data_IF_696646874863
#
_entry.id   IF_696646874863
#
_cell.length_a   1.000
_cell.length_b   1.000
_cell.length_c   1.000
_cell.angle_alpha   90.00
_cell.angle_beta   90.00
_cell.angle_gamma   90.00
#
_symmetry.space_group_name_H-M   'P 1'
#
loop_
_entity.id
_entity.type
_entity.pdbx_description
1 polymer ?
#
# COMPACT_ATOMS: atom_id res chain seq x y z
N UNK A 1 42.04 2.86 -6.71
CA UNK A 1 41.83 2.31 -5.81
C UNK A 1 40.02 1.88 -5.54
N UNK A 2 39.27 1.89 -6.84
CA UNK A 2 37.73 1.82 -7.22
C UNK A 2 37.79 0.16 -8.11
N UNK A 3 38.54 -0.47 -8.51
CA UNK A 3 38.44 -1.51 -8.94
C UNK A 3 39.17 -2.65 -8.46
N UNK A 4 39.69 -2.52 -7.29
CA UNK A 4 40.49 -3.53 -6.60
C UNK A 4 39.21 -4.62 -5.28
N UNK A 5 38.42 -3.08 -5.09
CA UNK A 5 37.44 -3.32 -4.27
C UNK A 5 35.65 -3.95 -4.80
N UNK A 6 35.82 -3.47 -6.58
CA UNK A 6 34.36 -4.47 -7.04
C UNK A 6 35.31 -5.66 -7.11
N UNK A 7 36.24 -6.08 -7.36
CA UNK A 7 37.01 -7.18 -7.79
C UNK A 7 36.74 -8.16 -6.86
N UNK A 8 37.06 -7.34 -5.28
CA UNK A 8 36.89 -8.27 -4.19
C UNK A 8 35.41 -8.64 -4.21
N UNK A 9 34.38 -7.53 -4.33
CA UNK A 9 32.97 -7.98 -3.91
C UNK A 9 32.63 -8.98 -4.73
N UNK A 10 33.27 -8.73 -6.11
CA UNK A 10 32.66 -10.16 -7.19
C UNK A 10 33.25 -11.62 -6.83
N UNK A 11 34.33 -11.29 -6.48
CA UNK A 11 35.09 -12.55 -5.95
C UNK A 11 34.72 -12.86 -4.42
N UNK A 12 34.04 -12.29 -3.61
CA UNK A 12 33.41 -12.79 -2.54
C UNK A 12 31.90 -13.13 -2.79
N UNK A 13 30.81 -12.88 -4.09
CA UNK A 13 29.75 -13.22 -4.46
C UNK A 13 30.06 -14.31 -5.03
N UNK A 14 30.87 -14.79 -5.46
CA UNK A 14 31.53 -15.86 -6.33
C UNK A 14 31.77 -17.18 -5.84
N UNK A 15 32.42 -16.72 -4.83
CA UNK A 15 33.08 -17.82 -3.95
C UNK A 15 32.21 -18.37 -2.43
N UNK A 16 30.90 -18.04 -2.71
CA UNK A 16 30.10 -18.21 -0.91
C UNK A 16 28.67 -18.76 -2.15
N UNK A 17 28.56 -19.64 -2.94
CA UNK A 17 27.77 -19.88 -3.31
C UNK A 17 26.76 -21.10 -2.63
N UNK A 18 27.59 -21.38 -1.60
CA UNK A 18 27.27 -22.44 -0.85
C UNK A 18 27.22 -22.11 0.44
N UNK A 19 27.42 -20.97 1.20
CA UNK A 19 26.66 -20.41 1.90
C UNK A 19 25.66 -18.97 2.19
N UNK A 20 24.84 -19.41 1.14
CA UNK A 20 24.26 -18.20 0.61
C UNK A 20 22.61 -18.81 0.74
N UNK A 21 22.90 -20.39 0.35
CA UNK A 21 21.73 -21.07 0.72
C UNK A 21 20.90 -20.92 2.17
N UNK A 22 22.00 -21.29 3.23
CA UNK A 22 21.89 -20.99 4.34
C UNK A 22 21.53 -19.81 4.53
N UNK A 23 21.94 -18.80 4.28
CA UNK A 23 21.47 -17.49 4.64
C UNK A 23 19.51 -17.26 3.98
N UNK A 24 19.18 -18.00 2.73
CA UNK A 24 18.27 -17.76 2.01
C UNK A 24 17.19 -18.41 3.16
N UNK A 25 17.22 -19.83 3.08
CA UNK A 25 16.04 -20.23 4.55
C UNK A 25 15.70 -19.35 5.61
N UNK A 26 17.00 -19.19 6.43
CA UNK A 26 16.59 -18.09 7.39
C UNK A 26 16.10 -17.47 7.16
N UNK A 27 16.74 -16.26 5.97
CA UNK A 27 15.77 -14.65 5.80
C UNK A 27 14.42 -15.58 5.50
N UNK A 28 14.14 -16.22 4.72
CA UNK A 28 12.45 -17.03 3.95
C UNK A 28 11.87 -17.17 5.55
N UNK A 29 12.02 -17.84 6.33
CA UNK A 29 11.66 -18.35 7.79
C UNK A 29 11.28 -16.80 8.27
N UNK A 30 12.24 -16.20 8.36
CA UNK A 30 11.65 -14.65 9.31
C UNK A 30 10.83 -13.17 8.62
N UNK A 31 10.60 -14.04 7.33
CA UNK A 31 10.14 -13.59 6.48
C UNK A 31 8.52 -13.96 6.95
N UNK A 32 8.40 -14.85 6.92
CA UNK A 32 7.14 -15.85 6.91
C UNK A 32 7.07 -15.49 8.37
N UNK A 33 7.26 -15.87 9.26
CA UNK A 33 7.04 -15.19 10.98
C UNK A 33 6.98 -13.84 11.08
N UNK A 34 7.45 -12.81 9.96
CA UNK A 34 7.18 -11.30 10.38
C UNK A 34 5.46 -10.99 9.66
N UNK A 35 4.60 -10.48 10.62
CA UNK A 35 3.36 -9.73 9.82
C UNK A 35 3.39 -8.18 9.40
N UNK A 36 4.34 -8.58 8.26
CA UNK A 36 4.33 -7.63 7.41
C UNK A 36 2.98 -6.71 6.92
N UNK A 37 2.71 -6.99 7.17
CA UNK A 37 0.60 -6.20 7.12
C UNK A 37 0.82 -5.21 8.82
N UNK A 38 1.92 -4.10 8.43
CA UNK A 38 1.19 -3.49 9.54
C UNK A 38 -0.05 -2.70 8.94
N UNK A 39 -0.76 -2.93 10.24
CA UNK A 39 -2.42 -2.42 10.51
C UNK A 39 -2.07 -0.39 10.20
N UNK A 40 -2.13 -0.20 8.84
CA UNK A 40 -1.73 1.59 8.77
C UNK A 40 -2.70 2.29 9.33
N UNK A 41 -4.07 1.82 9.55
CA UNK A 41 -5.07 2.12 10.53
C UNK A 41 -4.76 2.95 11.73
N UNK A 42 -4.25 1.68 12.61
CA UNK A 42 -3.90 1.79 14.04
C UNK A 42 -3.17 2.79 14.33
N UNK A 43 -1.73 3.27 13.39
CA UNK A 43 -0.92 4.37 13.80
C UNK A 43 -1.52 5.45 13.79
N UNK A 44 -2.60 5.65 13.21
CA UNK A 44 -3.16 7.04 13.20
C UNK A 44 -4.13 7.35 14.45
N UNK A 45 -4.70 6.62 14.92
CA UNK A 45 -5.70 6.55 15.85
C UNK A 45 -4.70 7.81 17.21
N UNK A 46 -3.65 7.39 17.34
CA UNK A 46 -2.44 8.41 18.86
C UNK A 46 -2.13 9.40 18.01
N UNK A 47 -1.93 10.21 16.93
CA UNK A 47 -1.63 11.46 16.89
C UNK A 47 -2.32 12.21 16.22
N UNK A 48 -3.96 11.90 15.92
CA UNK A 48 -4.34 13.09 15.21
C UNK A 48 -4.91 14.69 16.49
N UNK A 49 -3.96 15.65 15.92
CA UNK A 49 -4.83 16.80 16.73
C UNK A 49 -5.70 17.40 16.76
N UNK A 50 -6.21 17.85 17.32
CA UNK A 50 -7.92 18.33 17.25
C UNK A 50 -8.06 19.05 16.42
N UNK A 51 -7.13 20.22 15.68
CA UNK A 51 -7.67 20.92 14.16
C UNK A 51 -7.65 19.99 13.04
N UNK A 52 -6.85 18.88 12.97
CA UNK A 52 -6.37 17.87 11.70
C UNK A 52 -8.14 16.61 11.70
N UNK A 53 -8.75 16.40 13.17
CA UNK A 53 -9.76 15.82 12.69
C UNK A 53 -11.18 16.64 12.55
N UNK A 54 -10.92 18.04 13.10
CA UNK A 54 -12.01 19.50 12.47
C UNK A 54 -12.02 19.33 10.97
N UNK A 55 -10.41 19.80 10.59
CA UNK A 55 -10.18 19.85 8.86
C UNK A 55 -10.94 18.72 8.18
N UNK A 56 -10.83 17.39 8.60
CA UNK A 56 -11.26 16.20 8.38
C UNK A 56 -12.77 16.19 7.97
N UNK A 57 -13.65 16.44 8.96
CA UNK A 57 -15.12 16.46 9.31
C UNK A 57 -15.48 17.54 8.53
N UNK A 58 -14.66 18.91 8.11
CA UNK A 58 -15.09 20.00 7.51
C UNK A 58 -14.81 19.82 5.84
N UNK A 59 -13.45 18.95 5.50
CA UNK A 59 -13.38 18.80 4.08
C UNK A 59 -15.01 17.28 3.93
N UNK A 60 -15.19 16.20 4.64
CA UNK A 60 -16.13 15.39 4.14
C UNK A 60 -17.37 16.12 3.83
N UNK A 61 -17.69 17.28 5.32
CA UNK A 61 -18.87 17.68 4.78
C UNK A 61 -18.81 18.59 3.80
N UNK A 62 -17.88 19.25 2.99
CA UNK A 62 -17.61 20.43 2.47
C UNK A 62 -17.54 19.18 0.71
N UNK A 63 -17.11 18.25 1.04
CA UNK A 63 -17.39 17.53 -0.57
C UNK A 63 -18.66 16.75 -0.26
N UNK A 64 -20.01 16.89 -0.06
CA UNK A 64 -20.57 16.32 -0.20
C UNK A 64 -22.12 16.78 -1.34
N UNK A 65 -22.63 16.01 -1.90
CA UNK A 65 -23.74 16.54 -2.73
C UNK A 65 -25.06 17.72 -1.92
N UNK A 66 -24.98 17.01 -0.62
CA UNK A 66 -26.18 17.17 -0.12
C UNK A 66 -26.14 19.02 0.39
N UNK A 67 -24.37 19.10 0.84
CA UNK A 67 -23.72 20.24 1.32
C UNK A 67 -23.81 21.61 0.22
N UNK A 68 -23.71 20.76 -1.06
CA UNK A 68 -23.75 22.08 -2.30
C UNK A 68 -25.40 22.31 -2.53
N UNK A 69 -26.20 21.36 -2.32
CA UNK A 69 -28.00 21.41 -2.46
C UNK A 69 -28.25 22.65 -1.44
N UNK A 70 -28.21 22.22 -0.33
CA UNK A 70 -28.60 23.26 0.51
C UNK A 70 -27.72 24.63 0.67
N UNK A 71 -26.25 24.67 0.04
CA UNK A 71 -25.90 25.86 0.25
C UNK A 71 -26.31 26.64 -1.03
N UNK A 72 -26.52 26.43 -2.23
CA UNK A 72 -27.57 26.68 -3.41
C UNK A 72 -28.66 27.27 -3.15
N UNK A 73 -29.47 26.12 -2.48
CA UNK A 73 -30.96 26.77 -1.76
C UNK A 73 -30.92 28.49 -0.93
N UNK A 74 -29.67 27.82 -0.48
CA UNK A 74 -29.25 29.40 0.89
C UNK A 74 -29.08 30.59 0.29
N UNK A 75 -28.51 30.50 -0.90
CA UNK A 75 -27.84 31.75 -1.52
C UNK A 75 -28.80 32.11 -2.31
N UNK A 76 -30.11 31.20 -3.05
CA UNK A 76 -31.54 31.87 -3.55
C UNK A 76 -32.52 32.49 -2.87
N UNK A 77 -32.42 31.84 -1.48
CA UNK A 77 -33.81 32.44 -0.45
C UNK A 77 -32.99 33.64 0.15
N UNK A 78 -31.72 33.86 0.12
CA UNK A 78 -31.10 35.12 0.86
C UNK A 78 -31.63 36.50 -0.22
N UNK A 79 -31.35 35.58 -1.78
CA UNK A 79 -31.21 36.92 -2.74
C UNK A 79 -32.88 37.18 -2.58
N UNK A 80 -33.67 36.06 -2.83
CA UNK A 80 -35.11 36.17 -2.64
C UNK A 80 -35.49 37.31 -1.49
N UNK A 81 -34.76 36.75 -0.16
CA UNK A 81 -35.66 37.72 0.89
C UNK A 81 -35.10 39.42 0.85
N UNK A 82 -33.85 39.85 0.64
CA UNK A 82 -33.44 40.22 0.05
C UNK A 82 -33.79 41.40 -1.11
N UNK A 83 -33.98 41.03 -2.35
CA UNK A 83 -35.05 41.44 -3.28
C UNK A 83 -36.08 41.86 -2.45
N UNK A 84 -37.01 41.04 -1.80
CA UNK A 84 -38.14 40.99 -0.92
C UNK A 84 -39.04 41.99 0.19
N UNK A 85 -37.29 42.18 0.81
CA UNK A 85 -37.80 43.02 1.74
C UNK A 85 -36.76 44.60 1.71
N UNK A 86 -36.67 45.11 2.57
CA UNK A 86 -36.10 46.76 2.21
C UNK A 86 -34.54 45.98 2.20
N UNK A 87 -34.03 46.64 0.85
CA UNK A 87 -32.79 45.76 0.54
C UNK A 87 -32.01 46.16 1.72
N UNK A 88 -31.34 45.37 2.04
CA UNK A 88 -30.30 45.25 3.56
C UNK A 88 -28.79 45.18 2.72
N UNK A 89 -28.57 44.24 1.80
CA UNK A 89 -27.78 44.16 0.63
C UNK A 89 -28.19 44.32 -0.70
N UNK A 90 -28.70 45.40 -1.34
CA UNK A 90 -29.02 45.86 -2.31
C UNK A 90 -28.10 45.60 -3.52
N UNK A 91 -28.40 44.78 -4.95
CA UNK A 91 -27.71 44.80 -5.76
C UNK A 91 -26.48 45.26 -5.66
N UNK A 92 -25.54 45.21 -6.26
CA UNK A 92 -24.79 44.02 -6.73
C UNK A 92 -24.78 42.96 -5.28
N UNK A 93 -25.34 43.37 -4.15
CA UNK A 93 -25.04 41.80 -3.27
C UNK A 93 -23.23 42.20 -2.88
N UNK A 94 -22.65 43.17 -1.95
CA UNK A 94 -21.56 43.32 -1.48
C UNK A 94 -21.35 42.75 -0.62
N UNK A 95 -22.12 42.44 0.43
CA UNK A 95 -22.12 41.49 1.48
C UNK A 95 -22.07 39.88 1.28
N UNK A 96 -22.92 39.42 0.48
CA UNK A 96 -22.49 38.04 0.30
C UNK A 96 -21.42 38.30 -0.60
N UNK A 97 -21.30 38.69 -1.48
CA UNK A 97 -19.61 38.45 -2.25
C UNK A 97 -18.41 38.36 -1.32
N UNK A 98 -18.59 39.33 -0.13
CA UNK A 98 -17.22 39.35 0.73
C UNK A 98 -17.64 38.14 1.67
N UNK A 99 -18.89 37.67 2.06
CA UNK A 99 -18.60 36.48 2.75
C UNK A 99 -17.94 35.49 1.74
N UNK A 100 -18.78 35.22 0.34
CA UNK A 100 -18.02 34.04 -0.72
C UNK A 100 -16.93 33.79 -0.53
N UNK A 101 -16.61 35.05 -0.71
CA UNK A 101 -14.92 35.43 -1.06
C UNK A 101 -13.92 34.79 0.19
N UNK A 102 -14.12 35.29 1.33
CA UNK A 102 -13.73 34.98 2.26
C UNK A 102 -13.97 33.19 2.91
N UNK A 103 -15.15 32.56 2.30
CA UNK A 103 -15.18 30.76 3.08
C UNK A 103 -14.16 30.43 1.85
N UNK A 104 -14.24 30.67 0.51
CA UNK A 104 -13.46 30.23 -0.48
C UNK A 104 -11.56 30.31 -0.39
N UNK A 105 -11.76 31.63 0.51
CA UNK A 105 -10.32 31.37 0.65
C UNK A 105 -9.22 30.42 1.55
N UNK A 106 -10.70 30.29 2.42
CA UNK A 106 -10.18 29.60 3.54
C UNK A 106 -10.54 28.19 3.17
N UNK A 107 -11.14 27.85 2.11
CA UNK A 107 -11.64 26.49 2.25
C UNK A 107 -10.29 26.09 0.82
N UNK A 108 -9.56 26.74 -0.09
CA UNK A 108 -8.54 25.72 -0.71
C UNK A 108 -7.21 25.32 0.13
N UNK A 109 -6.98 25.56 1.26
CA UNK A 109 -6.08 25.56 2.12
C UNK A 109 -6.38 24.06 3.02
N UNK A 110 -7.76 23.87 3.48
CA UNK A 110 -8.17 23.10 4.75
C UNK A 110 -8.49 21.91 3.50
N UNK A 111 -9.11 22.31 1.92
CA UNK A 111 -8.86 20.97 1.03
C UNK A 111 -7.46 21.04 1.02
N UNK A 112 -6.44 21.30 0.83
CA UNK A 112 -5.07 20.84 0.73
C UNK A 112 -4.57 20.39 1.42
N UNK A 113 -4.90 20.57 2.78
CA UNK A 113 -4.27 19.70 3.95
C UNK A 113 -5.09 18.43 4.22
N UNK A 114 -6.41 18.52 3.75
CA UNK A 114 -7.09 17.19 4.01
C UNK A 114 -6.35 16.05 2.47
N UNK A 115 -6.15 16.53 1.43
CA UNK A 115 -5.66 15.72 0.50
C UNK A 115 -4.25 15.33 0.47
N UNK A 116 -3.23 16.50 0.91
CA UNK A 116 -1.46 15.72 1.61
C UNK A 116 -1.56 14.84 2.72
N UNK A 117 -2.90 14.67 3.31
CA UNK A 117 -3.07 13.86 4.20
C UNK A 117 -3.86 12.42 3.94
N UNK A 118 -5.00 12.45 3.02
CA UNK A 118 -5.23 11.01 2.27
C UNK A 118 -4.00 11.05 1.31
N UNK A 119 -3.29 11.69 0.31
CA UNK A 119 -1.80 10.96 -0.48
C UNK A 119 -1.29 10.15 0.53
N UNK A 120 -0.46 10.86 1.63
CA UNK A 120 0.18 10.22 2.61
C UNK A 120 -0.44 8.80 3.00
N UNK A 121 -1.28 8.71 3.25
CA UNK A 121 -1.79 7.65 3.24
C UNK A 121 -1.84 6.70 2.38
N UNK A 122 -2.43 6.66 1.27
CA UNK A 122 -2.18 5.87 0.08
C UNK A 122 -0.83 5.52 -0.03
N UNK A 123 0.23 7.11 -0.30
CA UNK A 123 1.73 5.94 -0.31
C UNK A 123 1.90 5.20 0.84
N UNK A 124 1.50 5.39 2.25
CA UNK A 124 2.48 4.31 2.66
C UNK A 124 1.38 2.60 2.71
N UNK A 125 -0.31 3.11 2.31
CA UNK A 125 -0.72 1.59 2.05
C UNK A 125 0.20 1.29 0.59
N UNK A 126 0.30 1.89 -0.29
CA UNK A 126 0.97 1.18 -1.43
C UNK A 126 2.17 0.77 -1.45
N UNK A 127 2.90 1.34 -0.11
CA UNK A 127 4.27 0.98 0.04
C UNK A 127 4.04 -0.52 0.95
N UNK A 128 3.48 -0.76 1.47
CA UNK A 128 3.04 -2.13 1.99
C UNK A 128 2.27 -3.13 1.57
N UNK A 129 1.53 -2.18 0.56
CA UNK A 129 0.94 -3.45 -0.31
C UNK A 129 1.96 -4.38 -1.40
N UNK A 130 3.16 -2.84 -1.76
CA UNK A 130 4.62 -3.20 -2.62
C UNK A 130 5.20 -4.39 -1.53
N UNK A 131 5.78 -4.09 -0.36
CA UNK A 131 6.13 -5.10 0.54
C UNK A 131 5.92 -6.28 0.67
N UNK A 132 4.25 -6.46 0.46
CA UNK A 132 3.78 -7.57 0.88
C UNK A 132 3.22 -8.67 -0.44
N UNK A 133 3.56 -7.92 -1.47
CA UNK A 133 3.75 -8.55 -2.92
C UNK A 133 4.85 -9.17 -3.36
N UNK A 134 5.97 -7.91 -2.93
CA UNK A 134 7.41 -8.82 -2.86
C UNK A 134 7.44 -9.70 -2.10
N UNK A 135 6.93 -10.09 -0.74
CA UNK A 135 7.47 -10.78 -0.06
C UNK A 135 6.27 -12.48 -0.79
N UNK A 136 5.61 -12.14 -1.21
CA UNK A 136 4.46 -13.37 -2.21
C UNK A 136 5.42 -13.93 -3.46
N UNK A 137 6.02 -12.89 -3.84
CA UNK A 137 7.10 -13.45 -4.98
C UNK A 137 8.38 -14.03 -4.20
N UNK A 138 9.17 -13.76 -3.85
CA UNK A 138 9.97 -14.61 -2.66
C UNK A 138 9.29 -16.09 -2.85
N UNK A 139 8.35 -16.09 -2.12
CA UNK A 139 7.78 -17.42 -1.14
C UNK A 139 7.24 -17.97 -2.47
N UNK A 140 6.74 -17.44 -3.44
CA UNK A 140 6.42 -18.46 -4.59
C UNK A 140 7.58 -18.86 -5.65
N UNK A 141 8.65 -17.94 -5.24
CA UNK A 141 9.90 -18.53 -5.99
C UNK A 141 10.65 -19.75 -5.06
N UNK A 142 11.10 -19.83 -4.43
CA UNK A 142 11.01 -20.63 -3.31
C UNK A 142 10.24 -21.53 -3.11
N UNK A 143 9.32 -21.84 -3.30
CA UNK A 143 8.06 -22.93 -3.13
C UNK A 143 8.51 -23.55 -4.64
N UNK A 144 8.67 -22.97 -5.28
CA UNK A 144 8.99 -23.36 -7.02
C UNK A 144 10.46 -24.20 -6.97
N UNK A 145 11.14 -23.59 -6.20
CA UNK A 145 13.00 -24.21 -5.96
C UNK A 145 12.48 -25.71 -5.41
N UNK A 146 11.71 -25.72 -4.39
CA UNK A 146 11.49 -27.13 -3.46
C UNK A 146 10.61 -27.89 -4.19
N UNK A 147 9.48 -27.42 -4.94
CA UNK A 147 8.82 -28.42 -5.81
C UNK A 147 9.52 -29.05 -6.72
N UNK A 148 10.47 -28.42 -7.56
CA UNK A 148 11.44 -28.56 -8.62
C UNK A 148 12.49 -29.86 -7.55
N UNK A 149 12.90 -29.84 -7.09
CA UNK A 149 13.64 -30.45 -6.01
C UNK A 149 12.86 -31.76 -5.42
N UNK A 150 11.38 -31.53 -5.54
CA UNK A 150 10.62 -32.41 -4.85
C UNK A 150 10.77 -33.49 -6.34
N UNK A 151 10.78 -33.08 -7.87
CA UNK A 151 10.45 -33.87 -8.59
C UNK A 151 11.44 -34.70 -9.35
N UNK A 152 12.64 -34.25 -8.84
CA UNK A 152 13.90 -34.82 -9.25
C UNK A 152 14.18 -36.11 -8.46
N UNK A 153 13.58 -35.52 -6.93
CA UNK A 153 13.91 -36.43 -5.86
C UNK A 153 13.02 -38.19 -6.38
N UNK A 154 11.52 -37.59 -6.91
CA UNK A 154 10.73 -38.70 -7.68
C UNK A 154 11.57 -39.50 -8.28
N UNK A 155 12.09 -38.65 -9.52
CA UNK A 155 12.37 -39.67 -10.39
C UNK A 155 13.77 -40.06 -10.35
N UNK A 156 14.70 -39.91 -9.25
CA UNK A 156 15.64 -41.00 -8.84
C UNK A 156 14.93 -42.15 -8.28
N UNK A 157 13.86 -41.82 -7.43
CA UNK A 157 13.52 -42.87 -6.89
C UNK A 157 12.35 -43.95 -7.83
N UNK A 158 11.89 -43.08 -9.05
CA UNK A 158 11.61 -44.36 -9.97
C UNK A 158 12.53 -44.86 -10.97
N UNK A 159 13.44 -44.15 -10.89
CA UNK A 159 14.75 -45.11 -11.25
C UNK A 159 15.10 -46.26 -10.66
N UNK A 160 15.45 -46.12 -9.33
CA UNK A 160 15.94 -47.11 -8.72
C UNK A 160 15.10 -48.23 -8.66
N UNK A 161 13.69 -47.50 -7.75
CA UNK A 161 12.47 -48.91 -8.05
C UNK A 161 12.47 -49.85 -9.47
N UNK A 162 12.70 -49.39 -10.66
CA UNK A 162 12.62 -49.89 -11.84
C UNK A 162 14.43 -50.63 -11.91
N UNK A 163 15.00 -50.36 -11.28
CA UNK A 163 16.48 -50.92 -11.51
C UNK A 163 16.17 -51.96 -10.53
N UNK A 164 15.55 -52.09 -9.61
CA UNK A 164 15.65 -53.28 -8.49
C UNK A 164 13.90 -54.27 -9.23
N UNK A 165 13.33 -53.73 -9.77
CA UNK A 165 12.42 -54.59 -10.59
C UNK A 165 13.09 -55.05 -11.29
N UNK A 166 14.09 -54.61 -12.50
CA UNK A 166 14.95 -55.56 -13.40
C UNK A 166 15.91 -56.27 -12.74
N UNK A 167 16.55 -56.46 -11.67
CA UNK A 167 17.72 -57.52 -10.54
C UNK A 167 16.71 -58.47 -10.33
N UNK A 168 15.44 -58.05 -9.54
CA UNK A 168 14.79 -58.87 -9.15
C UNK A 168 13.94 -60.09 -10.94
N UNK A 169 13.89 -59.63 -11.72
CA UNK A 169 13.24 -60.50 -13.15
C UNK A 169 14.40 -61.43 -13.37
N UNK A 170 15.92 -60.86 -13.00
CA UNK A 170 17.25 -61.72 -13.97
C UNK A 170 17.68 -62.59 -12.78
N UNK A 171 17.08 -62.87 -11.38
CA UNK A 171 17.19 -63.94 -10.54
C UNK A 171 16.43 -65.28 -10.55
N UNK A 172 16.72 -65.79 -11.07
CA UNK A 172 15.97 -67.33 -10.86
C UNK A 172 15.90 -67.89 -9.76
N UNK A 173 14.51 -68.66 -9.39
CA UNK A 173 14.53 -69.23 -8.32
C UNK A 173 15.34 -70.25 -8.42
N UNK A 174 16.53 -70.38 -7.33
CA UNK A 174 16.95 -71.48 -6.95
C UNK A 174 16.15 -73.30 -7.05
#
# INVERSE_FOLDING_TARGET
MSDSKMRELVNLILEDEDDIKLEQEEILHLLIQRKVSKDINSIEGEKLTVGQKMADHIARFAGSWRFIIIFISCLVLWIILNSAFKAFDAYPFILLNLILSCVAAVQAPVIMMSQNRQEEKDRLRSQNDYLTNLKAEIIIEDLHRKLDQLLENQDSIMQRVERLEKQADIKPEG
#
